data_IF_138131415631
#
_entry.id   IF_138131415631
#
_cell.length_a   1.000
_cell.length_b   1.000
_cell.length_c   1.000
_cell.angle_alpha   90.00
_cell.angle_beta   90.00
_cell.angle_gamma   90.00
#
_symmetry.space_group_name_H-M   'P 1'
#
loop_
_entity.id
_entity.type
_entity.pdbx_description
1 polymer ?
#
# COMPACT_ATOMS: atom_id res chain seq x y z
N UNK A 1 10.34 2.08 -15.92
CA UNK A 1 10.24 1.77 -14.37
C UNK A 1 11.28 0.92 -13.95
N UNK A 2 11.74 0.85 -12.70
CA UNK A 2 12.38 -0.15 -11.95
C UNK A 2 11.61 -1.02 -11.03
N UNK A 3 11.34 -2.00 -10.84
CA UNK A 3 10.59 -2.68 -9.75
C UNK A 3 11.06 -2.37 -8.35
N UNK A 4 10.44 -1.95 -7.31
CA UNK A 4 11.25 -2.10 -6.04
C UNK A 4 11.18 -3.68 -5.47
N UNK A 5 12.51 -3.88 -4.65
CA UNK A 5 12.73 -4.90 -4.58
C UNK A 5 13.56 -5.17 -3.01
N UNK A 6 12.95 -5.73 -2.23
CA UNK A 6 13.13 -5.49 -0.68
C UNK A 6 14.42 -4.68 -0.42
N UNK A 7 15.52 -5.48 -1.72
CA UNK A 7 17.11 -4.10 -1.91
C UNK A 7 17.20 -2.73 -1.98
N UNK A 8 15.27 -2.57 -2.69
CA UNK A 8 15.39 -0.52 -2.86
C UNK A 8 15.53 0.39 -1.71
N UNK A 9 15.09 -0.33 -0.97
CA UNK A 9 15.15 0.66 0.31
C UNK A 9 15.29 -0.01 1.93
N UNK A 10 15.70 0.72 3.17
CA UNK A 10 15.61 0.05 4.06
C UNK A 10 14.54 -0.59 4.40
N UNK A 11 14.82 -1.91 4.92
CA UNK A 11 13.92 -2.78 5.90
C UNK A 11 14.11 -3.40 6.62
N UNK A 12 13.08 -3.76 7.64
CA UNK A 12 12.92 -4.53 8.82
C UNK A 12 12.35 -5.91 8.82
N UNK A 13 12.72 -6.84 8.91
CA UNK A 13 11.58 -8.23 8.95
C UNK A 13 10.65 -7.99 9.30
N UNK A 14 9.73 -8.89 8.82
CA UNK A 14 8.23 -8.40 9.24
C UNK A 14 7.74 -8.80 10.70
N UNK A 15 6.73 -8.08 11.28
CA UNK A 15 7.02 -8.14 12.70
C UNK A 15 6.11 -9.53 13.55
N UNK A 16 6.76 -9.91 14.31
CA UNK A 16 6.43 -10.91 15.63
C UNK A 16 4.82 -11.22 15.64
N UNK A 17 4.55 -10.17 16.28
CA UNK A 17 3.33 -9.74 16.65
C UNK A 17 2.36 -9.10 15.59
N UNK A 18 1.66 -9.54 15.03
CA UNK A 18 0.25 -9.59 13.91
C UNK A 18 -1.01 -9.65 14.30
N UNK A 19 -1.69 -8.62 13.74
CA UNK A 19 -3.21 -9.43 13.98
C UNK A 19 -3.90 -9.23 12.10
N UNK A 20 -4.87 -10.37 12.09
CA UNK A 20 -5.12 -10.80 10.33
C UNK A 20 -6.09 -9.62 10.68
N UNK A 21 -5.92 -9.10 9.57
CA UNK A 21 -6.72 -7.88 8.65
C UNK A 21 -8.28 -7.74 8.21
N UNK A 22 -8.37 -9.09 7.56
CA UNK A 22 -9.19 -9.55 6.60
C UNK A 22 -9.44 -8.39 5.57
N UNK A 23 -8.70 -7.88 4.80
CA UNK A 23 -9.02 -7.10 4.15
C UNK A 23 -8.79 -8.38 2.65
N UNK A 24 -10.14 -7.66 2.04
CA UNK A 24 -10.62 -8.54 0.62
C UNK A 24 -10.64 -6.90 -0.53
N UNK A 25 -10.04 -7.76 -1.24
CA UNK A 25 -9.55 -7.01 -2.62
C UNK A 25 -9.50 -7.73 -3.93
N UNK A 26 -10.21 -7.11 -4.85
CA UNK A 26 -9.79 -7.95 -6.18
C UNK A 26 -8.92 -7.10 -7.83
N UNK A 27 -8.08 -7.41 -8.44
CA UNK A 27 -7.32 -6.07 -8.99
C UNK A 27 -7.34 -6.76 -10.33
N UNK A 28 -7.86 -5.84 -11.37
CA UNK A 28 -7.09 -6.58 -12.82
C UNK A 28 -5.49 -6.75 -12.88
N UNK A 29 -5.75 -6.75 -14.30
CA UNK A 29 -4.19 -7.20 -15.08
C UNK A 29 -3.45 -5.81 -14.58
N UNK A 30 -3.90 -4.57 -14.74
CA UNK A 30 -3.07 -3.54 -14.97
C UNK A 30 -2.90 -3.17 -13.90
N UNK A 31 -3.91 -2.89 -13.30
CA UNK A 31 -3.49 -2.77 -11.21
C UNK A 31 -2.70 -3.80 -11.15
N UNK A 32 -2.87 -5.33 -11.17
CA UNK A 32 -2.10 -6.14 -10.76
C UNK A 32 -0.58 -5.90 -10.99
N UNK A 33 -0.33 -5.29 -12.60
CA UNK A 33 0.97 -4.75 -12.45
C UNK A 33 1.88 -3.48 -11.51
N UNK A 34 0.95 -2.26 -11.24
CA UNK A 34 1.27 -1.61 -10.27
C UNK A 34 1.61 -1.97 -8.99
N UNK A 35 0.57 -3.27 -8.38
CA UNK A 35 1.26 -3.45 -7.55
C UNK A 35 2.29 -4.23 -7.45
N UNK A 36 2.76 -4.99 -8.22
CA UNK A 36 3.88 -5.85 -8.05
C UNK A 36 5.14 -4.69 -8.37
N UNK A 37 5.09 -3.74 -9.15
CA UNK A 37 6.21 -2.53 -9.42
C UNK A 37 6.59 -2.06 -8.41
N UNK A 38 5.15 -1.87 -7.28
CA UNK A 38 5.53 -1.20 -5.81
C UNK A 38 5.85 0.36 -5.82
N UNK A 39 6.39 1.11 -4.60
CA UNK A 39 6.70 1.88 -4.55
C UNK A 39 8.04 2.16 -3.84
N UNK A 40 8.78 3.35 -4.25
CA UNK A 40 10.16 3.29 -3.86
C UNK A 40 10.77 5.17 -3.50
N UNK A 41 10.84 5.58 -2.25
CA UNK A 41 10.57 6.67 -1.74
C UNK A 41 11.49 7.42 -2.73
N UNK A 42 10.96 8.53 -2.58
CA UNK A 42 11.85 9.38 -4.02
C UNK A 42 12.71 10.81 -3.00
N UNK A 43 11.40 11.17 -2.01
CA UNK A 43 12.10 12.17 -0.69
C UNK A 43 11.89 11.97 0.38
N UNK A 44 11.99 12.60 0.92
CA UNK A 44 12.18 12.35 2.78
C UNK A 44 10.96 12.37 2.98
N UNK A 45 10.14 13.52 2.61
CA UNK A 45 8.42 13.35 2.84
C UNK A 45 7.70 11.91 2.58
N UNK A 46 8.50 11.20 1.54
CA UNK A 46 7.90 10.12 1.08
C UNK A 46 7.65 8.93 2.66
N UNK A 47 6.33 8.65 2.70
CA UNK A 47 6.73 7.98 4.06
C UNK A 47 6.26 6.30 4.03
N UNK A 48 6.53 6.08 2.70
CA UNK A 48 6.06 4.45 2.50
C UNK A 48 6.99 3.94 1.07
N UNK A 49 7.44 2.52 1.76
CA UNK A 49 8.07 1.63 1.00
C UNK A 49 7.43 0.64 0.72
N UNK A 50 6.97 0.06 -0.52
CA UNK A 50 6.55 -0.88 -0.69
C UNK A 50 7.08 -1.90 -2.30
N UNK A 51 6.92 -2.83 -1.86
CA UNK A 51 7.52 -4.07 -2.56
C UNK A 51 6.58 -4.88 -2.61
N UNK A 52 6.84 -5.84 -3.43
CA UNK A 52 6.22 -7.47 -3.99
C UNK A 52 7.15 -8.14 -3.59
N UNK A 53 6.94 -9.12 -2.59
CA UNK A 53 8.17 -10.09 -2.71
C UNK A 53 7.46 -11.57 -2.98
N UNK A 54 7.48 -12.16 -4.15
CA UNK A 54 7.29 -13.58 -4.55
C UNK A 54 8.00 -13.91 -5.89
N UNK A 55 7.37 -15.03 -6.17
CA UNK A 55 8.28 -15.63 -7.76
C UNK A 55 7.39 -13.95 -8.66
N UNK A 56 8.16 -14.46 -9.89
CA UNK A 56 7.93 -12.92 -10.91
C UNK A 56 6.70 -13.13 -11.35
N UNK A 57 5.76 -12.59 -11.16
CA UNK A 57 4.79 -12.28 -11.76
C UNK A 57 4.18 -12.12 -13.74
N UNK A 58 5.68 -11.91 -13.89
CA UNK A 58 5.34 -11.35 -15.63
C UNK A 58 5.86 -12.45 -16.24
N UNK A 59 6.34 -13.48 -15.76
CA UNK A 59 6.99 -14.40 -16.76
C UNK A 59 5.91 -15.44 -17.22
N UNK A 60 4.84 -15.81 -16.57
CA UNK A 60 3.99 -17.15 -17.35
C UNK A 60 3.08 -16.48 -17.94
N UNK A 61 3.74 -16.67 -19.49
CA UNK A 61 2.50 -16.72 -20.11
C UNK A 61 1.95 -18.04 -20.28
N UNK A 62 1.84 -19.25 -19.22
CA UNK A 62 1.67 -20.67 -19.03
C UNK A 62 0.62 -21.10 -17.96
N UNK A 63 -0.30 -21.35 -18.09
CA UNK A 63 -1.08 -21.19 -16.64
C UNK A 63 -0.45 -22.60 -15.84
N UNK A 64 0.09 -22.52 -15.05
CA UNK A 64 0.77 -23.43 -14.26
C UNK A 64 0.18 -23.09 -12.50
N UNK A 65 -0.27 -24.17 -11.74
CA UNK A 65 -0.95 -23.87 -10.79
C UNK A 65 -0.83 -22.84 -9.36
N UNK A 66 0.77 -22.78 -9.30
CA UNK A 66 1.09 -22.60 -8.13
C UNK A 66 2.12 -21.14 -8.13
N UNK A 67 2.51 -20.73 -9.94
CA UNK A 67 2.95 -19.79 -9.72
C UNK A 67 3.03 -18.04 -9.44
N UNK A 68 1.87 -17.73 -9.02
CA UNK A 68 1.24 -16.46 -8.68
C UNK A 68 1.14 -15.79 -7.31
N UNK A 69 1.53 -16.70 -6.47
CA UNK A 69 1.40 -15.98 -5.15
C UNK A 69 2.47 -15.17 -5.00
N UNK A 70 2.25 -14.28 -3.65
CA UNK A 70 3.07 -13.58 -3.18
C UNK A 70 2.99 -12.54 -2.03
N UNK A 71 3.44 -11.92 -1.37
CA UNK A 71 3.59 -10.76 -0.47
C UNK A 71 3.68 -9.44 -0.69
N UNK A 72 2.78 -8.24 -0.46
CA UNK A 72 3.18 -7.19 -0.93
C UNK A 72 2.83 -6.53 0.89
N UNK A 73 4.57 -5.63 0.58
CA UNK A 73 5.03 -5.43 1.74
C UNK A 73 5.48 -4.26 1.75
N UNK A 74 4.24 -3.27 3.25
CA UNK A 74 4.21 -1.84 3.36
C UNK A 74 5.36 -1.52 4.72
N UNK A 75 6.15 -1.01 4.51
CA UNK A 75 7.14 -0.49 5.47
C UNK A 75 7.42 1.17 4.96
N UNK A 76 7.40 1.73 6.35
CA UNK A 76 7.75 2.98 7.05
C UNK A 76 8.86 3.27 6.14
N UNK A 77 9.11 4.51 5.25
CA UNK A 77 10.30 4.59 5.03
C UNK A 77 11.59 4.97 5.95
N UNK A 78 11.01 5.72 7.09
CA UNK A 78 12.27 6.02 8.05
C UNK A 78 12.61 5.03 8.73
N UNK A 79 12.06 4.51 9.25
CA UNK A 79 12.31 3.77 10.32
C UNK A 79 12.62 1.60 9.60
N UNK A 80 12.04 1.89 8.56
CA UNK A 80 12.08 0.02 7.68
C UNK A 80 10.92 -0.36 8.42
N UNK A 81 9.99 -0.23 9.12
CA UNK A 81 8.96 -1.37 10.02
C UNK A 81 7.89 -1.75 9.09
N UNK A 82 8.09 -2.55 9.20
CA UNK A 82 7.00 -3.38 8.28
C UNK A 82 5.05 -3.50 8.99
N UNK A 83 4.39 -2.44 8.73
CA UNK A 83 3.51 -2.17 9.12
C UNK A 83 2.10 -3.30 8.37
N UNK A 84 1.96 -3.41 7.18
CA UNK A 84 1.18 -4.20 6.31
C UNK A 84 1.94 -5.33 5.63
N UNK A 85 1.20 -6.63 5.47
CA UNK A 85 1.36 -7.36 4.44
C UNK A 85 0.15 -7.60 3.54
N UNK A 86 0.09 -8.03 2.88
CA UNK A 86 -0.93 -8.60 1.68
C UNK A 86 -0.60 -9.81 0.98
N UNK A 87 -0.97 -10.60 1.25
CA UNK A 87 -1.02 -12.08 0.25
C UNK A 87 -1.67 -12.23 -0.99
N UNK A 88 -0.84 -11.73 -2.25
CA UNK A 88 -1.74 -11.92 -3.69
C UNK A 88 -2.07 -13.04 -4.50
N UNK A 89 -2.86 -13.89 -4.31
CA UNK A 89 -2.81 -15.08 -5.62
C UNK A 89 -3.53 -14.53 -7.11
N UNK A 90 -2.76 -14.73 -7.98
CA UNK A 90 -3.27 -14.71 -8.94
C UNK A 90 -4.69 -15.07 -9.19
N UNK A 91 -5.56 -14.55 -10.36
CA UNK A 91 -6.54 -15.06 -10.49
C UNK A 91 -6.74 -14.25 -12.19
N UNK A 92 -8.15 -15.12 -13.05
CA UNK A 92 -8.50 -14.82 -14.14
C UNK A 92 -8.54 -13.21 -14.13
N UNK A 93 -7.99 -12.54 -14.83
CA UNK A 93 -8.25 -11.02 -15.18
C UNK A 93 -7.16 -10.27 -14.61
N UNK A 94 -6.34 -11.32 -13.75
CA UNK A 94 -5.52 -10.11 -12.49
C UNK A 94 -4.92 -10.47 -11.66
N UNK A 95 -5.59 -10.41 -10.11
CA UNK A 95 -5.13 -10.59 -9.21
C UNK A 95 -6.06 -10.33 -7.35
N UNK A 96 -6.24 -11.23 -6.92
CA UNK A 96 -7.07 -11.24 -5.28
C UNK A 96 -6.37 -11.46 -4.06
N UNK A 97 -6.98 -10.75 -3.16
CA UNK A 97 -6.62 -10.93 -2.02
C UNK A 97 -6.68 -12.18 -1.47
N UNK A 98 -5.85 -12.94 -0.63
CA UNK A 98 -6.37 -14.48 0.06
C UNK A 98 -5.57 -14.13 1.37
N UNK A 99 -4.87 -13.23 1.92
CA UNK A 99 -4.60 -13.43 3.32
C UNK A 99 -4.00 -11.55 3.34
N UNK A 100 -4.14 -11.16 4.64
CA UNK A 100 -3.90 -9.89 5.08
C UNK A 100 -3.27 -10.10 6.96
N UNK A 101 -2.49 -8.87 7.19
CA UNK A 101 -2.02 -8.78 8.39
C UNK A 101 -1.54 -7.51 8.78
N UNK A 102 -2.00 -7.32 9.62
CA UNK A 102 -1.14 -5.68 10.14
C UNK A 102 -0.31 -5.92 11.46
N UNK A 103 0.99 -4.69 11.66
CA UNK A 103 2.05 -5.04 12.90
C UNK A 103 0.89 -4.45 14.32
N UNK A 104 1.31 -5.42 15.16
CA UNK A 104 0.74 -5.06 16.39
C UNK A 104 2.36 -4.64 17.59
N UNK A 105 3.19 -4.97 16.81
CA UNK A 105 4.54 -4.20 17.72
C UNK A 105 4.56 -2.62 18.34
N UNK A 106 4.20 -2.62 19.40
CA UNK A 106 3.64 -1.27 19.64
C UNK A 106 4.98 -0.31 19.55
N UNK A 107 6.36 -1.14 19.55
CA UNK A 107 7.68 -0.19 19.62
C UNK A 107 7.79 0.28 17.74
N UNK A 108 6.73 -0.23 16.77
CA UNK A 108 7.07 0.62 15.71
C UNK A 108 5.67 0.80 14.69
N UNK A 109 4.35 0.40 15.25
CA UNK A 109 3.33 0.61 15.21
C UNK A 109 2.22 0.60 16.40
N UNK A 110 1.35 2.52 16.52
CA UNK A 110 0.44 2.31 17.27
C UNK A 110 -0.66 2.18 17.31
N UNK A 111 -1.21 1.77 15.83
CA UNK A 111 -2.46 1.36 15.84
C UNK A 111 -2.72 0.64 16.10
N UNK A 112 -4.61 0.35 16.81
CA UNK A 112 -4.92 -0.90 17.54
C UNK A 112 -6.44 -1.12 16.38
N UNK A 113 -7.03 -0.11 16.31
CA UNK A 113 -8.16 -0.15 15.56
C UNK A 113 -8.23 -1.14 14.08
N UNK A 114 -8.61 -2.58 13.84
CA UNK A 114 -8.86 -3.01 12.53
C UNK A 114 -9.63 -2.53 11.50
N UNK A 115 -10.33 -1.61 11.76
CA UNK A 115 -11.19 -1.19 10.90
C UNK A 115 -10.30 0.05 9.92
N UNK A 116 -10.06 0.88 11.21
CA UNK A 116 -9.41 1.87 10.42
C UNK A 116 -7.98 1.11 9.55
N UNK A 117 -7.14 0.54 10.25
CA UNK A 117 -6.67 -0.65 9.27
C UNK A 117 -7.08 -1.11 7.96
N UNK A 118 -7.69 -1.36 7.78
CA UNK A 118 -8.11 -1.78 6.62
C UNK A 118 -8.48 -0.66 5.94
N UNK A 119 -9.39 0.18 6.13
CA UNK A 119 -9.55 1.83 5.57
C UNK A 119 -8.27 2.64 4.88
N UNK A 120 -7.17 2.17 6.20
CA UNK A 120 -5.85 2.87 5.71
C UNK A 120 -5.14 1.97 4.92
N UNK A 121 -5.00 0.68 4.72
CA UNK A 121 -4.91 -0.21 3.49
C UNK A 121 -4.78 0.35 2.58
N UNK A 122 -6.42 0.02 1.81
CA UNK A 122 -7.24 0.32 1.10
C UNK A 122 -6.67 1.84 0.15
N UNK A 123 -6.59 3.23 1.17
CA UNK A 123 -6.33 4.30 1.15
C UNK A 123 -4.75 4.07 0.44
N UNK A 124 -3.91 3.76 1.00
CA UNK A 124 -2.54 3.17 0.43
C UNK A 124 -2.31 3.06 -1.21
N UNK A 125 -3.31 1.65 -1.53
CA UNK A 125 -3.00 0.69 -2.37
C UNK A 125 -3.79 1.78 -3.28
N UNK A 126 -4.96 2.36 -3.51
CA UNK A 126 -5.56 2.99 -4.35
C UNK A 126 -4.48 4.43 -4.44
N UNK A 127 -3.67 5.30 -3.56
CA UNK A 127 -3.64 6.59 -3.90
C UNK A 127 -2.27 6.25 -4.51
N UNK A 128 -1.58 5.69 -3.42
CA UNK A 128 0.13 5.18 -3.73
C UNK A 128 0.29 4.16 -4.68
N UNK A 129 -0.08 3.54 -4.96
CA UNK A 129 0.39 2.24 -5.86
C UNK A 129 -0.62 2.15 -7.04
N UNK A 130 -2.25 2.48 -7.02
CA UNK A 130 -3.10 2.87 -8.58
C UNK A 130 -3.14 3.94 -8.70
N UNK A 131 -2.70 4.86 -8.16
CA UNK A 131 -2.89 6.43 -8.07
C UNK A 131 -4.31 6.82 -8.32
N UNK A 132 -5.08 6.52 -8.01
CA UNK A 132 -6.42 6.39 -8.28
C UNK A 132 -6.89 7.58 -7.07
N UNK A 133 -8.22 8.58 -7.20
CA UNK A 133 -8.21 9.09 -6.30
C UNK A 133 -9.16 8.46 -4.95
N UNK A 134 -8.85 9.14 -3.78
CA UNK A 134 -9.13 8.39 -3.11
C UNK A 134 -8.88 9.28 -1.79
N UNK A 135 -10.51 9.21 -1.47
CA UNK A 135 -10.09 10.06 0.40
C UNK A 135 -9.48 9.42 1.49
N UNK A 136 -9.13 10.27 2.33
CA UNK A 136 -7.91 9.92 3.34
C UNK A 136 -8.58 9.57 4.73
N UNK A 137 -8.45 8.34 5.17
CA UNK A 137 -9.78 8.06 6.12
C UNK A 137 -8.93 8.90 7.57
N UNK A 138 -9.70 9.61 8.37
CA UNK A 138 -9.46 10.16 9.49
C UNK A 138 -9.99 9.24 10.88
N UNK A 139 -9.11 9.11 11.81
CA UNK A 139 -9.13 8.01 12.99
C UNK A 139 -10.41 9.03 13.73
N UNK A 140 -10.82 8.31 14.44
CA UNK A 140 -11.75 8.45 15.60
C UNK A 140 -11.64 9.65 16.55
N UNK A 141 -11.39 10.82 16.87
CA UNK A 141 -11.14 11.89 18.07
C UNK A 141 -10.31 12.79 17.19
N UNK A 142 -10.26 12.89 15.95
CA UNK A 142 -9.04 13.59 15.40
C UNK A 142 -9.59 14.62 14.04
N UNK A 143 -11.24 14.31 13.87
CA UNK A 143 -11.74 14.75 12.94
C UNK A 143 -11.90 16.57 12.69
N UNK A 144 -11.32 17.19 14.21
CA UNK A 144 -11.22 18.48 14.45
C UNK A 144 -9.80 18.59 13.64
N UNK A 145 -8.86 17.97 13.42
CA UNK A 145 -7.85 18.13 13.14
C UNK A 145 -7.79 18.35 11.27
N UNK A 146 -7.25 19.44 11.16
CA UNK A 146 -6.94 19.37 9.40
C UNK A 146 -6.69 18.75 8.94
N UNK A 147 -7.58 17.95 8.20
CA UNK A 147 -7.26 16.55 7.88
C UNK A 147 -6.01 16.53 6.82
N UNK A 148 -5.35 17.41 5.83
CA UNK A 148 -4.18 17.74 5.23
C UNK A 148 -2.69 17.59 5.76
N UNK A 149 -2.57 18.16 7.17
CA UNK A 149 -1.93 17.91 8.46
C UNK A 149 -1.67 16.47 8.91
N UNK A 150 -3.00 16.13 9.07
CA UNK A 150 -2.80 14.45 9.45
C UNK A 150 -2.21 13.59 8.50
N UNK A 151 -3.24 13.54 7.01
CA UNK A 151 -2.92 13.02 6.16
C UNK A 151 -0.82 13.21 5.43
N UNK A 152 -0.73 14.18 5.66
CA UNK A 152 1.28 14.44 5.25
C UNK A 152 1.55 13.74 6.47
N UNK A 153 1.50 13.55 7.61
CA UNK A 153 1.80 12.98 8.81
C UNK A 153 2.17 11.44 8.48
N UNK A 154 0.91 10.60 8.08
CA UNK A 154 0.73 9.60 7.62
C UNK A 154 1.38 8.90 6.19
N UNK A 155 1.12 9.79 5.29
CA UNK A 155 1.38 9.14 3.87
C UNK A 155 2.40 10.15 3.32
N UNK A 156 2.30 11.20 3.57
CA UNK A 156 3.54 11.95 3.64
C UNK A 156 2.73 13.40 2.11
N UNK A 157 3.79 13.46 1.30
CA UNK A 157 3.88 14.59 0.15
C UNK A 157 3.68 13.73 -1.19
N UNK A 158 3.74 12.69 -1.38
CA UNK A 158 3.48 11.77 -2.25
C UNK A 158 1.26 11.87 -2.92
N UNK A 159 0.61 12.32 -1.93
CA UNK A 159 -0.70 11.96 -2.42
C UNK A 159 -1.24 13.50 -1.65
N UNK A 160 -2.02 14.08 -2.56
CA UNK A 160 -2.72 13.56 -3.87
C UNK A 160 -2.38 14.13 -5.18
N UNK A 161 -0.65 14.27 -5.40
CA UNK A 161 -0.53 14.44 -6.12
C UNK A 161 -0.83 13.31 -7.69
N UNK A 162 -1.22 14.14 -8.50
CA UNK A 162 -1.55 13.54 -9.47
C UNK A 162 -0.11 12.84 -10.25
N UNK A 163 -0.39 11.62 -11.10
CA UNK A 163 0.95 11.18 -11.90
C UNK A 163 1.28 12.19 -12.90
N UNK A 164 2.42 12.47 -13.12
CA UNK A 164 2.45 13.20 -14.28
C UNK A 164 1.88 13.23 -15.76
N UNK A 165 1.49 12.44 -15.77
CA UNK A 165 0.44 11.75 -16.92
C UNK A 165 -1.01 11.94 -16.60
N UNK A 166 -1.45 12.17 -15.67
CA UNK A 166 -2.82 12.28 -15.14
C UNK A 166 -3.12 13.57 -15.45
N UNK A 167 -4.41 13.89 -15.94
CA UNK A 167 -5.24 15.06 -16.45
C UNK A 167 -5.48 15.98 -14.95
N UNK A 168 -4.78 16.99 -14.67
CA UNK A 168 -5.26 18.29 -14.21
C UNK A 168 -6.76 18.04 -13.48
N UNK A 169 -6.87 17.50 -12.31
CA UNK A 169 -7.81 17.40 -11.55
C UNK A 169 -7.88 18.74 -10.32
N UNK A 170 -8.78 20.01 -10.66
CA UNK A 170 -9.09 21.23 -9.70
C UNK A 170 -9.32 20.47 -8.30
N UNK A 171 -8.31 21.07 -7.75
CA UNK A 171 -8.93 21.06 -6.17
C UNK A 171 -10.32 21.11 -5.49
N UNK A 172 -10.98 22.02 -6.18
CA UNK A 172 -12.33 21.88 -6.04
C UNK A 172 -13.34 20.93 -6.21
N UNK A 173 -13.07 19.87 -7.45
CA UNK A 173 -14.02 18.60 -7.32
C UNK A 173 -13.32 17.78 -6.24
N UNK A 174 -12.73 18.10 -5.15
CA UNK A 174 -12.05 16.75 -4.23
C UNK A 174 -12.32 17.15 -3.19
N UNK A 175 -13.39 18.61 -2.76
CA UNK A 175 -14.70 18.74 -1.35
C UNK A 175 -15.79 17.97 -1.36
N UNK A 176 -15.80 17.12 -2.58
CA UNK A 176 -17.50 16.52 -2.22
C UNK A 176 -17.62 15.15 -2.47
#
# INVERSE_FOLDING_TARGET
MTRASRTSWKTLPPPQQREALGFAAAFNDAETELLVLGLVPKEMEDKWFIYFEGPAYRQQASPGPASGQGWLLFHRSWTGACIYGVHLERSPGGARVVDSWVSRDPAQYKGTDVEYDRKLLRFLIDALLLRLPAVFPMPAGVESAPAGVYQHTVVGRAYPESPPDAPFMPAQSRAK
#
